data_IF_987966257373
#
_entry.id   IF_987966257373
#
_cell.length_a   1.000
_cell.length_b   1.000
_cell.length_c   1.000
_cell.angle_alpha   90.00
_cell.angle_beta   90.00
_cell.angle_gamma   90.00
#
_symmetry.space_group_name_H-M   'P 1'
#
loop_
_entity.id
_entity.type
_entity.pdbx_description
1 polymer ?
#
# COMPACT_ATOMS: atom_id res chain seq x y z
N UNK A 1 27.97 -75.39 5.88
CA UNK A 1 28.94 -75.81 5.41
C UNK A 1 29.78 -75.40 4.12
N UNK A 2 31.04 -75.20 4.44
CA UNK A 2 32.54 -75.17 3.86
C UNK A 2 32.44 -73.95 2.80
N UNK A 3 33.40 -72.63 3.10
CA UNK A 3 34.63 -72.73 2.99
C UNK A 3 34.76 -72.52 1.44
N UNK A 4 35.60 -70.95 1.14
CA UNK A 4 37.06 -71.17 0.84
C UNK A 4 37.45 -69.72 0.55
N UNK A 5 38.47 -69.30 1.21
CA UNK A 5 39.67 -68.37 0.89
C UNK A 5 40.08 -68.29 -0.40
N UNK A 6 40.27 -67.01 -1.18
CA UNK A 6 41.63 -66.85 -1.68
C UNK A 6 41.81 -65.23 -1.63
N UNK A 7 42.90 -64.86 -1.50
CA UNK A 7 43.93 -64.08 -0.90
C UNK A 7 44.47 -63.69 -2.87
N UNK A 8 44.55 -62.65 -2.89
CA UNK A 8 45.86 -61.99 -3.47
C UNK A 8 46.09 -60.13 -3.55
N UNK A 9 46.86 -59.97 -3.03
CA UNK A 9 47.23 -58.64 -2.96
C UNK A 9 48.30 -58.01 -4.12
N UNK A 10 48.09 -57.02 -4.33
CA UNK A 10 48.96 -56.13 -4.34
C UNK A 10 48.68 -54.45 -5.64
N UNK A 11 48.84 -53.68 -5.05
CA UNK A 11 49.58 -52.94 -5.12
C UNK A 11 49.06 -51.62 -5.36
N UNK A 12 49.68 -50.73 -4.46
CA UNK A 12 49.53 -49.23 -4.11
C UNK A 12 49.50 -48.35 -5.82
N UNK A 13 48.54 -47.81 -6.33
CA UNK A 13 48.98 -46.33 -7.26
C UNK A 13 48.19 -45.22 -5.85
N UNK A 14 49.08 -43.93 -5.47
CA UNK A 14 48.27 -43.13 -4.58
C UNK A 14 48.13 -42.30 -6.27
N UNK A 15 47.13 -41.96 -7.56
CA UNK A 15 46.78 -40.99 -7.51
C UNK A 15 45.60 -39.91 -6.63
N UNK A 16 47.02 -38.87 -6.60
CA UNK A 16 46.08 -37.46 -5.92
C UNK A 16 44.95 -37.04 -7.01
N UNK A 17 44.42 -37.02 -7.31
CA UNK A 17 43.38 -35.99 -8.09
C UNK A 17 42.73 -34.78 -6.77
N UNK A 18 44.03 -33.90 -6.96
CA UNK A 18 43.09 -32.97 -6.61
C UNK A 18 42.16 -32.18 -7.48
N UNK A 19 40.74 -32.87 -7.30
CA UNK A 19 40.10 -32.39 -8.08
C UNK A 19 39.12 -30.59 -7.04
N UNK A 20 40.08 -29.82 -7.84
CA UNK A 20 39.52 -28.69 -7.27
C UNK A 20 37.95 -28.78 -7.51
N UNK A 21 36.85 -28.83 -7.00
CA UNK A 21 35.34 -28.64 -6.60
C UNK A 21 35.15 -27.37 -6.35
N UNK A 22 35.59 -26.04 -7.55
CA UNK A 22 34.64 -24.68 -6.92
C UNK A 22 33.63 -25.16 -6.95
N UNK A 23 32.48 -25.88 -5.74
CA UNK A 23 31.57 -24.98 -5.53
C UNK A 23 31.62 -23.62 -5.07
N UNK A 24 31.25 -22.34 -6.54
CA UNK A 24 31.08 -21.51 -6.13
C UNK A 24 30.00 -20.79 -5.46
N UNK A 25 30.68 -20.84 -3.84
CA UNK A 25 30.48 -19.92 -3.30
C UNK A 25 30.50 -18.34 -3.64
N UNK A 26 30.00 -17.63 -4.90
CA UNK A 26 30.24 -16.48 -4.62
C UNK A 26 29.90 -15.48 -4.00
N UNK A 27 31.04 -15.06 -3.05
CA UNK A 27 30.18 -14.69 -2.00
C UNK A 27 29.19 -12.94 -2.17
N UNK A 28 28.04 -13.32 -1.30
CA UNK A 28 27.45 -12.47 -2.21
C UNK A 28 27.34 -11.84 -1.11
N UNK A 29 26.57 -10.78 -2.40
CA UNK A 29 27.55 -8.91 -2.03
C UNK A 29 26.91 -8.20 -0.32
N UNK A 30 26.23 -8.97 0.06
CA UNK A 30 25.47 -8.37 1.25
C UNK A 30 25.70 -9.58 2.62
N UNK A 31 26.30 -10.71 2.49
CA UNK A 31 26.31 -11.35 3.66
C UNK A 31 26.76 -10.74 4.67
N UNK A 32 25.76 -12.06 5.66
CA UNK A 32 25.99 -10.83 7.04
C UNK A 32 25.28 -9.65 7.01
N UNK A 33 25.03 -8.93 6.60
CA UNK A 33 24.49 -7.68 6.45
C UNK A 33 22.80 -7.53 6.97
N UNK A 34 22.55 -6.83 7.65
CA UNK A 34 20.74 -6.55 8.10
C UNK A 34 20.48 -5.04 7.69
N UNK A 35 18.84 -5.75 6.88
CA UNK A 35 18.05 -4.30 6.89
C UNK A 35 17.27 -4.42 7.41
N UNK A 36 16.64 -3.23 8.20
CA UNK A 36 16.06 -2.96 9.03
C UNK A 36 14.97 -2.42 8.16
N UNK A 37 13.68 -2.96 7.81
CA UNK A 37 12.37 -2.54 7.10
C UNK A 37 11.25 -2.13 8.07
N UNK A 38 10.72 -0.67 7.79
CA UNK A 38 9.59 -0.36 8.75
C UNK A 38 8.30 -0.34 7.69
N UNK A 39 7.25 -1.07 7.88
CA UNK A 39 6.40 -1.38 6.94
C UNK A 39 4.88 -1.31 7.84
N UNK A 40 3.72 -1.20 6.55
CA UNK A 40 2.37 -1.79 7.62
C UNK A 40 2.36 -3.09 7.12
N UNK A 41 0.95 -3.76 8.46
CA UNK A 41 1.22 -5.36 8.30
C UNK A 41 0.56 -5.35 7.01
N UNK A 42 0.86 -6.67 6.71
CA UNK A 42 -0.05 -7.79 5.44
C UNK A 42 0.25 -7.32 4.33
N UNK A 43 1.21 -6.34 4.41
CA UNK A 43 1.70 -5.26 3.06
C UNK A 43 3.18 -5.93 2.64
N UNK A 44 3.17 -7.12 2.24
CA UNK A 44 4.20 -7.96 1.54
C UNK A 44 4.17 -9.19 0.78
N UNK A 45 4.43 -9.81 0.03
CA UNK A 45 4.35 -11.38 -0.58
C UNK A 45 5.17 -11.74 0.32
N UNK A 46 4.26 -13.02 0.79
CA UNK A 46 5.15 -14.39 1.58
C UNK A 46 6.74 -14.28 1.21
N UNK A 47 6.62 -14.42 0.44
CA UNK A 47 8.38 -14.92 -0.62
C UNK A 47 9.00 -13.89 -0.19
N UNK A 48 8.93 -12.55 -1.06
CA UNK A 48 9.58 -11.16 -1.03
C UNK A 48 10.84 -11.52 -0.14
N UNK A 49 10.83 -11.53 1.61
CA UNK A 49 11.82 -11.59 2.12
C UNK A 49 12.65 -12.43 1.82
N UNK A 50 12.06 -13.72 2.07
CA UNK A 50 12.95 -14.77 2.13
C UNK A 50 13.97 -15.25 0.40
N UNK A 51 13.23 -14.72 -0.60
CA UNK A 51 14.19 -14.55 -1.67
C UNK A 51 14.92 -13.56 -1.78
N UNK A 52 14.72 -12.54 -1.25
CA UNK A 52 16.18 -11.31 -1.10
C UNK A 52 16.93 -11.93 -0.62
N UNK A 53 16.60 -12.49 0.86
CA UNK A 53 17.71 -12.66 1.32
C UNK A 53 18.56 -14.52 1.16
N UNK A 54 17.43 -14.63 0.14
CA UNK A 54 18.47 -15.72 -1.10
C UNK A 54 19.71 -15.11 -1.57
N UNK A 55 18.94 -14.86 -2.14
CA UNK A 55 19.36 -13.98 -3.19
C UNK A 55 20.87 -13.05 -3.19
N UNK A 56 20.66 -12.36 -2.07
CA UNK A 56 21.43 -11.51 -1.12
C UNK A 56 22.89 -11.48 -0.29
N UNK A 57 22.36 -12.63 0.67
CA UNK A 57 22.84 -12.97 1.42
C UNK A 57 22.59 -12.54 2.46
N UNK A 58 21.94 -10.68 2.86
CA UNK A 58 21.68 -10.32 3.57
C UNK A 58 20.24 -10.71 5.01
N UNK A 59 19.66 -10.14 5.72
CA UNK A 59 19.05 -10.68 6.31
C UNK A 59 18.22 -9.38 6.66
N UNK A 60 16.75 -9.46 6.73
CA UNK A 60 15.66 -8.53 6.57
C UNK A 60 15.03 -8.52 8.24
N UNK A 61 15.27 -7.61 9.27
CA UNK A 61 14.33 -7.70 10.08
C UNK A 61 13.06 -6.52 9.87
N UNK A 62 12.26 -6.68 10.04
CA UNK A 62 10.51 -6.31 9.65
C UNK A 62 9.74 -5.54 10.79
N UNK A 63 9.94 -4.49 11.02
CA UNK A 63 8.71 -3.85 12.07
C UNK A 63 7.32 -3.47 11.65
N UNK A 64 6.24 -3.07 12.27
CA UNK A 64 5.00 -3.15 11.24
C UNK A 64 5.00 -1.39 12.18
N UNK A 65 3.97 -0.65 11.48
CA UNK A 65 3.38 0.51 11.89
C UNK A 65 1.78 0.67 11.62
N UNK A 66 1.01 0.61 12.10
CA UNK A 66 -0.62 1.07 11.70
C UNK A 66 -1.12 2.38 11.54
N UNK A 67 -0.05 3.28 11.25
CA UNK A 67 -0.07 4.80 10.51
C UNK A 67 1.13 5.71 10.43
N UNK A 68 0.88 6.35 9.75
CA UNK A 68 2.23 7.00 9.08
C UNK A 68 2.53 7.76 10.52
N UNK A 69 1.59 8.61 11.21
CA UNK A 69 1.71 9.45 12.13
C UNK A 69 2.51 8.66 13.18
N UNK A 70 2.64 6.87 13.84
CA UNK A 70 3.11 6.49 14.45
C UNK A 70 4.72 6.37 13.77
N UNK A 71 5.05 5.81 12.99
CA UNK A 71 5.93 5.56 11.89
C UNK A 71 6.93 6.82 11.80
N UNK A 72 6.15 8.26 11.98
CA UNK A 72 6.94 9.75 11.51
C UNK A 72 7.50 9.90 13.07
N UNK A 73 6.44 9.46 14.20
CA UNK A 73 7.19 9.71 15.65
C UNK A 73 8.60 9.01 15.88
N UNK A 74 8.73 8.04 15.19
CA UNK A 74 9.59 7.04 15.75
C UNK A 74 11.39 7.45 15.32
N UNK A 75 10.54 7.47 13.78
CA UNK A 75 11.81 7.87 13.01
C UNK A 75 12.74 9.93 13.10
N UNK A 76 11.41 10.47 13.47
CA UNK A 76 11.65 11.75 13.99
C UNK A 76 12.48 11.78 15.63
N UNK A 77 12.17 11.05 16.36
CA UNK A 77 12.84 11.18 17.26
C UNK A 77 14.54 9.49 17.33
N UNK A 78 14.60 9.78 16.18
CA UNK A 78 16.29 9.08 15.62
C UNK A 78 16.45 7.86 15.72
N UNK A 79 14.93 7.07 15.64
CA UNK A 79 15.18 5.15 15.46
C UNK A 79 15.58 5.37 14.39
N UNK A 80 17.00 3.96 14.16
CA UNK A 80 16.60 3.46 12.52
C UNK A 80 16.81 3.10 12.22
N UNK A 81 15.92 3.53 10.90
CA UNK A 81 15.49 2.22 9.85
C UNK A 81 16.60 2.16 8.32
N UNK A 82 16.36 0.93 7.86
CA UNK A 82 17.10 1.12 6.30
C UNK A 82 15.87 1.89 5.60
N UNK A 83 14.95 0.87 5.27
CA UNK A 83 13.59 1.48 4.26
C UNK A 83 12.31 1.84 5.14
N UNK A 84 11.50 2.41 4.97
CA UNK A 84 10.39 2.75 5.21
C UNK A 84 9.28 3.20 4.23
N UNK A 85 8.39 2.79 4.15
CA UNK A 85 7.01 2.78 3.33
C UNK A 85 6.15 3.57 3.53
N UNK A 86 6.32 4.79 3.52
CA UNK A 86 4.99 5.92 3.81
C UNK A 86 4.35 6.30 2.22
N UNK A 87 2.82 6.81 2.91
CA UNK A 87 2.06 7.47 1.97
C UNK A 87 2.95 8.78 2.07
N UNK A 88 2.00 9.24 0.50
CA UNK A 88 2.16 10.45 -0.31
C UNK A 88 3.00 12.00 0.56
N UNK A 89 1.71 12.10 1.07
CA UNK A 89 1.58 13.20 2.11
C UNK A 89 2.70 13.43 3.11
N UNK A 90 3.19 12.09 3.70
CA UNK A 90 4.05 11.91 4.96
C UNK A 90 5.20 11.55 4.40
N UNK A 91 5.71 11.07 2.88
CA UNK A 91 6.71 11.38 2.07
C UNK A 91 6.96 12.91 1.82
N UNK A 92 6.22 13.33 1.70
CA UNK A 92 6.14 15.36 1.44
C UNK A 92 6.98 16.21 2.64
N UNK A 93 6.04 15.50 4.29
CA UNK A 93 6.51 15.95 4.86
C UNK A 93 8.07 15.72 5.40
N UNK A 94 8.71 14.28 5.26
CA UNK A 94 9.60 13.82 5.35
C UNK A 94 11.19 14.71 4.52
N UNK A 95 10.52 14.56 3.59
CA UNK A 95 11.49 15.58 2.70
C UNK A 95 11.73 16.87 3.19
N UNK A 96 10.36 17.65 3.57
CA UNK A 96 10.64 19.38 4.30
C UNK A 96 11.49 19.23 5.43
N UNK A 97 11.26 18.25 5.85
CA UNK A 97 11.88 18.44 7.65
C UNK A 97 13.02 17.44 7.24
N UNK A 98 13.49 17.21 5.98
CA UNK A 98 15.18 16.68 5.76
C UNK A 98 15.72 15.71 6.65
N UNK A 99 14.47 14.37 6.86
CA UNK A 99 14.22 13.32 7.55
C UNK A 99 14.65 12.17 6.23
N UNK A 100 14.87 12.39 5.18
CA UNK A 100 15.45 11.49 4.17
C UNK A 100 16.77 11.78 3.66
N UNK A 101 17.11 10.49 3.03
CA UNK A 101 18.61 10.91 2.45
C UNK A 101 18.15 10.22 0.80
N UNK A 102 18.95 11.63 -0.51
CA UNK A 102 18.34 10.79 -2.07
C UNK A 102 19.27 9.60 -2.29
N UNK A 103 18.04 8.90 -3.40
CA UNK A 103 18.80 7.75 -3.82
C UNK A 103 19.85 7.73 -4.89
N UNK A 104 20.37 7.08 -5.03
CA UNK A 104 21.83 7.28 -6.10
C UNK A 104 20.89 6.11 -7.03
N UNK A 105 20.03 6.86 -7.84
CA UNK A 105 19.52 5.88 -9.65
C UNK A 105 20.28 5.55 -10.25
N UNK A 106 21.63 5.47 -10.52
CA UNK A 106 22.37 4.66 -10.77
C UNK A 106 22.77 2.95 -9.93
N UNK A 107 21.65 3.24 -9.14
CA UNK A 107 22.05 1.85 -7.92
C UNK A 107 20.78 0.99 -8.74
N UNK A 108 19.57 2.05 -8.83
CA UNK A 108 18.41 1.56 -9.18
C UNK A 108 17.93 1.16 -10.46
N UNK A 109 18.63 -0.05 -11.36
CA UNK A 109 18.28 -0.54 -12.57
C UNK A 109 16.69 -0.79 -13.39
N UNK A 110 15.69 -1.14 -11.69
CA UNK A 110 14.82 -1.63 -12.66
C UNK A 110 13.91 -0.32 -12.83
N UNK A 111 14.08 0.90 -12.67
CA UNK A 111 13.10 2.02 -12.36
C UNK A 111 12.15 1.81 -13.93
N UNK A 112 13.14 1.02 -14.96
CA UNK A 112 12.18 1.32 -16.56
C UNK A 112 11.35 0.62 -16.34
N UNK A 113 11.17 -0.24 -15.33
CA UNK A 113 10.29 -1.59 -15.05
C UNK A 113 8.88 -0.62 -14.43
N UNK A 114 8.70 0.81 -13.89
CA UNK A 114 7.92 1.40 -13.58
C UNK A 114 6.82 2.38 -14.26
N UNK A 115 5.78 2.27 -13.86
CA UNK A 115 4.43 2.81 -15.15
C UNK A 115 5.27 4.56 -15.12
N UNK A 116 4.78 5.33 -16.02
CA UNK A 116 4.61 7.05 -15.80
C UNK A 116 3.64 7.35 -15.43
N UNK A 117 2.24 6.58 -14.55
CA UNK A 117 1.50 7.20 -14.14
C UNK A 117 1.65 7.23 -12.35
N UNK A 118 2.95 6.46 -12.16
CA UNK A 118 3.00 6.13 -10.89
C UNK A 118 4.42 7.52 -10.27
N UNK A 119 5.61 8.01 -11.27
CA UNK A 119 6.75 8.52 -11.70
C UNK A 119 6.02 10.06 -11.65
N UNK A 120 7.30 10.57 -10.90
CA UNK A 120 7.45 12.45 -11.27
C UNK A 120 6.04 13.20 -10.26
N UNK A 121 5.50 12.39 -9.36
CA UNK A 121 4.67 12.98 -8.22
C UNK A 121 4.83 14.22 -7.67
N UNK A 122 4.06 15.21 -7.81
CA UNK A 122 4.06 16.65 -7.15
C UNK A 122 4.63 16.31 -5.68
N UNK A 123 5.09 15.49 -4.99
CA UNK A 123 5.21 15.54 -3.60
C UNK A 123 6.99 14.95 -3.63
N UNK A 124 7.70 14.57 -4.61
CA UNK A 124 8.32 14.17 -5.43
C UNK A 124 9.10 14.22 -6.60
N UNK A 125 8.99 15.85 -7.81
CA UNK A 125 8.88 15.56 -8.84
C UNK A 125 9.81 15.00 -9.85
N UNK A 126 10.91 14.61 -9.09
CA UNK A 126 12.30 14.02 -9.69
C UNK A 126 12.07 12.64 -9.04
N UNK A 127 11.68 11.88 -8.24
CA UNK A 127 11.84 10.71 -7.79
C UNK A 127 13.41 11.11 -7.26
N UNK A 128 13.84 11.38 -6.40
CA UNK A 128 14.87 12.03 -5.47
C UNK A 128 15.45 10.89 -4.32
N UNK A 129 14.08 11.16 -3.48
CA UNK A 129 13.80 10.33 -2.32
C UNK A 129 12.86 9.04 -2.28
N UNK A 130 12.08 9.13 -3.21
CA UNK A 130 11.33 8.02 -2.86
C UNK A 130 11.10 7.00 -4.47
N UNK A 131 10.65 5.71 -4.21
CA UNK A 131 10.47 4.82 -4.77
C UNK A 131 8.82 3.86 -5.13
N UNK A 132 8.06 4.50 -5.94
CA UNK A 132 7.08 3.54 -5.87
C UNK A 132 6.73 1.88 -5.35
N UNK A 133 5.43 2.08 -4.47
CA UNK A 133 5.26 0.76 -3.84
C UNK A 133 4.29 -0.05 -4.39
N UNK A 134 3.05 0.54 -4.10
CA UNK A 134 1.91 0.20 -4.45
C UNK A 134 1.20 1.84 -4.14
N UNK A 135 -0.05 1.17 -5.01
CA UNK A 135 -1.24 2.47 -5.32
C UNK A 135 -2.17 2.13 -5.82
N UNK A 136 -3.39 3.26 -5.55
CA UNK A 136 -4.70 3.15 -5.32
C UNK A 136 -5.41 4.31 -5.19
N UNK A 137 -6.99 3.74 -5.23
CA UNK A 137 -7.98 4.70 -4.64
C UNK A 137 -8.69 4.65 -3.69
N UNK A 138 -9.30 5.34 -3.20
CA UNK A 138 -10.63 5.01 -2.46
C UNK A 138 -11.72 5.03 -2.68
N UNK A 139 -12.82 4.35 -2.86
CA UNK A 139 -13.98 4.18 -3.77
C UNK A 139 -15.00 3.44 -2.89
N UNK A 140 -16.30 3.33 -3.21
CA UNK A 140 -17.41 2.95 -2.55
C UNK A 140 -17.70 1.22 -2.91
N UNK A 141 -17.67 0.61 -1.85
CA UNK A 141 -17.55 -0.86 -1.99
C UNK A 141 -19.53 -1.02 -2.14
N UNK A 142 -20.63 -1.89 -2.49
CA UNK A 142 -21.65 -1.83 -2.50
C UNK A 142 -22.00 -3.36 -2.72
N UNK A 143 -23.34 -3.93 -2.07
CA UNK A 143 -24.01 -4.82 -2.56
C UNK A 143 -25.04 -4.95 -3.79
N UNK A 144 -24.59 -4.98 -5.15
CA UNK A 144 -24.94 -4.86 -6.33
C UNK A 144 -26.82 -5.18 -6.23
N UNK A 145 -27.69 -5.91 -5.48
CA UNK A 145 -28.66 -6.56 -5.28
C UNK A 145 -29.61 -5.52 -3.99
N UNK A 146 -28.37 -4.43 -3.51
CA UNK A 146 -29.51 -3.52 -2.75
C UNK A 146 -29.11 -2.16 -3.11
N UNK A 147 -27.98 -2.02 -3.41
CA UNK A 147 -27.43 -0.17 -4.30
C UNK A 147 -27.46 -0.60 -5.37
N UNK A 148 -27.86 0.26 -6.18
CA UNK A 148 -28.42 0.28 -7.78
C UNK A 148 -27.15 1.83 -7.85
N UNK A 149 -26.64 1.39 -9.25
CA UNK A 149 -26.00 2.20 -10.12
C UNK A 149 -26.52 3.54 -10.27
N UNK A 150 -27.59 3.06 -10.48
CA UNK A 150 -28.00 4.62 -11.05
C UNK A 150 -28.32 5.85 -9.72
N UNK A 151 -28.33 5.21 -8.68
CA UNK A 151 -27.94 6.50 -7.26
C UNK A 151 -27.20 6.10 -7.09
N UNK A 152 -25.97 5.21 -6.40
CA UNK A 152 -24.66 6.12 -7.16
C UNK A 152 -24.14 7.00 -7.80
N UNK A 153 -24.62 6.77 -9.56
CA UNK A 153 -24.32 7.89 -10.30
C UNK A 153 -25.45 9.05 -9.85
N UNK A 154 -26.60 9.11 -9.57
CA UNK A 154 -27.13 9.77 -8.94
C UNK A 154 -26.60 11.02 -8.01
N UNK A 155 -26.50 10.42 -6.77
CA UNK A 155 -26.04 11.11 -5.14
C UNK A 155 -24.48 11.09 -5.35
N UNK A 156 -24.04 10.29 -5.99
CA UNK A 156 -22.37 10.33 -5.62
C UNK A 156 -21.94 10.17 -3.98
N UNK A 157 -21.27 10.51 -3.18
CA UNK A 157 -20.56 10.70 -1.76
C UNK A 157 -22.03 10.93 -1.21
N UNK A 158 -23.11 11.81 -1.33
CA UNK A 158 -24.57 11.98 -0.83
C UNK A 158 -25.36 10.49 -0.30
N UNK A 159 -24.75 9.36 -1.45
CA UNK A 159 -25.35 8.00 -0.64
C UNK A 159 -25.32 7.78 0.65
N UNK A 160 -24.55 8.22 0.98
CA UNK A 160 -23.96 8.22 2.76
C UNK A 160 -25.37 9.16 3.54
N UNK A 161 -25.95 10.00 2.91
CA UNK A 161 -27.16 10.62 3.28
C UNK A 161 -28.24 9.91 3.35
N UNK A 162 -28.46 9.12 1.93
CA UNK A 162 -30.13 8.93 1.61
C UNK A 162 -30.47 7.86 3.01
N UNK A 163 -31.58 7.86 3.38
CA UNK A 163 -31.93 7.35 5.08
C UNK A 163 -32.36 5.94 4.67
N UNK A 164 -32.61 5.47 3.14
CA UNK A 164 -32.74 4.05 2.59
C UNK A 164 -31.37 2.88 3.04
N UNK A 165 -30.12 3.40 3.64
CA UNK A 165 -29.41 2.43 3.88
C UNK A 165 -28.60 2.70 5.46
N UNK A 166 -29.62 3.00 5.65
CA UNK A 166 -29.45 3.92 7.23
C UNK A 166 -29.42 2.52 8.28
N UNK A 167 -27.95 2.62 8.81
CA UNK A 167 -27.81 1.48 9.49
C UNK A 167 -26.57 0.31 8.80
N UNK A 168 -26.75 0.89 7.32
CA UNK A 168 -26.28 -0.38 6.26
C UNK A 168 -25.09 -0.15 5.75
N UNK A 169 -24.11 0.92 7.01
CA UNK A 169 -22.77 1.38 6.46
C UNK A 169 -21.67 1.41 7.04
N UNK A 170 -20.72 0.94 6.19
CA UNK A 170 -19.24 0.96 7.29
C UNK A 170 -18.18 2.48 6.46
N UNK A 171 -17.70 3.14 7.37
CA UNK A 171 -16.28 3.72 7.11
C UNK A 171 -15.63 3.78 7.90
N UNK A 172 -14.57 3.93 7.31
CA UNK A 172 -12.69 3.88 8.15
C UNK A 172 -13.11 4.90 9.33
N UNK A 173 -12.85 4.35 10.44
CA UNK A 173 -12.00 5.20 11.60
C UNK A 173 -11.25 6.18 11.18
N UNK A 174 -11.18 6.84 10.24
CA UNK A 174 -9.99 7.79 9.96
C UNK A 174 -10.65 9.11 9.55
N UNK A 175 -9.94 10.60 10.31
CA UNK A 175 -10.56 12.13 10.06
C UNK A 175 -10.04 12.23 8.57
N UNK A 176 -9.30 11.67 8.38
CA UNK A 176 -8.65 12.32 6.99
C UNK A 176 -9.69 11.67 5.68
N UNK A 177 -9.69 10.26 5.73
CA UNK A 177 -10.69 10.10 4.93
C UNK A 177 -11.99 9.87 4.95
N UNK A 178 -12.55 9.99 6.08
CA UNK A 178 -14.37 11.38 6.44
C UNK A 178 -14.46 12.34 5.82
N UNK A 179 -13.35 13.07 6.34
CA UNK A 179 -13.50 14.29 5.79
C UNK A 179 -12.65 14.66 4.33
N UNK A 180 -12.28 13.79 3.45
CA UNK A 180 -12.24 13.86 2.66
C UNK A 180 -13.76 13.78 1.45
N UNK A 181 -14.23 12.34 1.61
CA UNK A 181 -15.63 12.01 1.69
C UNK A 181 -16.69 13.17 1.33
N UNK A 182 -16.46 14.21 2.62
CA UNK A 182 -17.60 15.26 2.90
C UNK A 182 -17.41 16.12 2.16
N UNK A 183 -15.72 16.70 2.36
CA UNK A 183 -15.20 17.89 1.01
C UNK A 183 -15.37 17.54 -0.31
N UNK A 184 -15.23 16.31 -0.39
CA UNK A 184 -15.46 15.71 -2.24
C UNK A 184 -16.98 16.00 -2.51
N UNK A 185 -18.29 15.43 -1.54
CA UNK A 185 -19.53 15.63 -1.59
C UNK A 185 -19.83 17.21 -1.66
N UNK A 186 -19.22 17.92 -1.22
CA UNK A 186 -19.91 18.96 -1.34
C UNK A 186 -18.63 20.03 -2.51
N UNK A 187 -17.88 19.36 -3.29
CA UNK A 187 -17.23 20.21 -4.38
C UNK A 187 -16.22 20.63 -4.33
N UNK A 188 -15.49 20.17 -3.00
CA UNK A 188 -14.17 20.76 -2.40
C UNK A 188 -13.23 20.52 -3.04
N UNK A 189 -11.88 20.54 -2.56
CA UNK A 189 -10.74 19.85 -2.74
C UNK A 189 -10.78 19.42 -1.27
N UNK A 190 -10.04 18.27 -1.27
CA UNK A 190 -9.49 17.32 -0.08
C UNK A 190 -8.68 18.19 0.87
N UNK A 191 -7.50 18.64 0.25
CA UNK A 191 -6.73 19.48 0.49
C UNK A 191 -6.66 20.93 0.80
N UNK A 192 -7.83 21.59 1.03
CA UNK A 192 -8.21 22.65 1.61
C UNK A 192 -7.68 23.18 2.91
N UNK A 193 -7.56 24.56 3.11
CA UNK A 193 -7.12 25.19 3.47
C UNK A 193 -8.10 26.03 4.40
N UNK A 194 -9.13 26.00 3.56
CA UNK A 194 -10.35 27.23 3.69
C UNK A 194 -11.01 26.90 4.58
N UNK A 195 -11.65 27.78 5.86
CA UNK A 195 -12.05 27.36 6.91
C UNK A 195 -13.66 27.18 6.88
N UNK A 196 -13.77 28.11 6.08
CA UNK A 196 -15.63 27.85 5.91
C UNK A 196 -16.03 26.39 5.02
N UNK A 197 -14.91 25.89 4.47
CA UNK A 197 -15.57 24.77 3.61
C UNK A 197 -15.28 23.60 4.71
N UNK A 198 -13.78 23.59 5.49
CA UNK A 198 -14.02 22.42 6.10
C UNK A 198 -15.08 22.34 7.20
N UNK A 199 -15.46 23.52 7.44
CA UNK A 199 -16.79 23.53 8.67
C UNK A 199 -18.09 23.27 7.93
N UNK A 200 -18.14 23.27 6.56
CA UNK A 200 -18.94 22.41 5.94
C UNK A 200 -19.09 21.47 5.88
N UNK A 201 -18.00 20.96 5.56
CA UNK A 201 -17.37 18.91 5.51
C UNK A 201 -17.63 19.15 7.15
N UNK A 202 -17.56 19.28 7.80
CA UNK A 202 -17.85 19.14 9.38
C UNK A 202 -19.57 18.75 9.68
N UNK A 203 -20.16 19.86 9.28
CA UNK A 203 -21.65 19.52 9.01
C UNK A 203 -22.15 18.62 8.68
N UNK A 204 -21.74 18.46 7.13
CA UNK A 204 -22.06 17.36 6.37
C UNK A 204 -21.90 16.04 7.26
N UNK A 205 -20.94 15.68 7.80
CA UNK A 205 -20.16 14.42 8.47
C UNK A 205 -21.39 14.25 10.05
N UNK A 206 -21.45 15.26 10.48
CA UNK A 206 -22.59 15.42 12.18
C UNK A 206 -24.00 15.28 11.29
N UNK A 207 -24.33 15.39 10.00
CA UNK A 207 -26.28 15.50 9.65
C UNK A 207 -25.63 13.28 9.29
N UNK A 208 -24.73 13.00 8.24
CA UNK A 208 -24.46 11.41 7.97
C UNK A 208 -24.43 11.07 9.78
N UNK A 209 -23.46 11.20 10.38
CA UNK A 209 -23.68 10.31 12.01
C UNK A 209 -24.13 10.59 12.60
N UNK A 210 -25.07 11.58 12.60
CA UNK A 210 -26.63 11.69 13.63
C UNK A 210 -27.52 10.83 12.81
N UNK A 211 -27.77 10.94 11.51
CA UNK A 211 -28.68 10.40 10.72
C UNK A 211 -28.70 9.07 10.31
N UNK A 212 -27.90 8.89 10.15
CA UNK A 212 -27.59 7.37 9.23
C UNK A 212 -27.42 6.10 10.14
N UNK A 213 -26.56 6.13 11.45
CA UNK A 213 -25.92 5.87 12.15
C UNK A 213 -25.07 4.79 11.62
N UNK A 214 -23.45 5.15 10.91
CA UNK A 214 -23.12 4.24 10.81
C UNK A 214 -22.13 3.73 11.43
N UNK A 215 -21.37 2.60 10.94
CA UNK A 215 -20.16 2.21 11.98
C UNK A 215 -18.83 2.38 11.09
N UNK A 216 -17.82 2.54 12.39
CA UNK A 216 -16.74 2.85 12.00
C UNK A 216 -15.55 2.00 12.15
N UNK A 217 -15.14 1.32 11.41
CA UNK A 217 -14.18 0.58 11.50
C UNK A 217 -12.93 0.50 11.30
N UNK A 218 -11.49 -0.13 11.12
CA UNK A 218 -10.73 -0.59 10.18
C UNK A 218 -10.36 -1.54 9.11
N UNK A 219 -9.84 -2.28 9.46
CA UNK A 219 -9.77 -3.22 8.72
C UNK A 219 -10.69 -4.46 8.76
N UNK A 220 -11.70 -4.00 9.80
CA UNK A 220 -13.04 -4.65 9.74
C UNK A 220 -14.23 -5.03 8.80
N UNK A 221 -13.79 -3.38 8.03
CA UNK A 221 -14.94 -3.25 7.01
C UNK A 221 -14.44 -4.62 5.66
N UNK A 222 -13.28 -5.16 5.56
CA UNK A 222 -12.87 -6.10 4.22
C UNK A 222 -14.10 -7.64 4.76
N UNK A 223 -13.71 -8.01 5.93
CA UNK A 223 -14.42 -9.11 6.18
C UNK A 223 -15.89 -9.01 6.46
N UNK A 224 -16.33 -7.45 7.39
CA UNK A 224 -17.64 -7.43 6.65
C UNK A 224 -18.51 -6.94 5.64
N UNK A 225 -17.94 -6.44 4.80
CA UNK A 225 -18.20 -6.47 3.60
C UNK A 225 -18.62 -7.52 2.41
N UNK A 226 -16.94 -8.26 2.48
CA UNK A 226 -17.10 -9.86 1.90
C UNK A 226 -18.42 -10.68 2.32
N UNK A 227 -18.36 -10.76 3.73
CA UNK A 227 -19.74 -11.43 4.39
C UNK A 227 -20.88 -10.94 4.00
N UNK A 228 -21.27 -9.51 3.73
CA UNK A 228 -22.33 -8.64 3.10
C UNK A 228 -22.88 -8.32 4.13
N UNK A 229 -22.23 -7.70 5.36
CA UNK A 229 -22.49 -7.63 6.93
C UNK A 229 -23.43 -6.30 6.82
N UNK A 230 -22.99 -4.87 5.66
CA UNK A 230 -23.71 -4.22 5.18
C UNK A 230 -23.56 -3.86 3.72
N UNK A 231 -24.27 -2.75 3.70
CA UNK A 231 -24.72 -2.53 1.91
C UNK A 231 -23.71 -2.05 1.21
N UNK A 232 -23.47 -0.62 1.74
CA UNK A 232 -22.64 0.13 1.39
C UNK A 232 -21.12 0.57 2.45
N UNK A 233 -20.24 0.47 1.57
CA UNK A 233 -18.73 1.02 2.72
C UNK A 233 -17.84 2.01 1.93
N UNK A 234 -17.21 2.85 2.28
CA UNK A 234 -15.81 3.67 2.03
C UNK A 234 -15.05 2.47 1.93
N UNK A 235 -14.10 2.02 0.78
CA UNK A 235 -12.91 1.09 1.41
C UNK A 235 -11.94 1.36 0.20
N UNK A 236 -10.88 1.06 0.51
CA UNK A 236 -9.61 1.12 -0.22
C UNK A 236 -9.61 0.15 -1.36
N UNK A 237 -8.83 0.37 -2.70
CA UNK A 237 -9.16 -0.47 -4.11
C UNK A 237 -8.25 -1.74 -3.69
N UNK A 238 -7.46 -2.03 -3.07
CA UNK A 238 -6.86 -3.17 -2.78
C UNK A 238 -7.51 -4.01 -1.79
N UNK A 239 -8.34 -3.66 -0.71
CA UNK A 239 -9.08 -4.24 -0.01
C UNK A 239 -10.64 -4.52 -0.76
N UNK A 240 -11.06 -3.84 -1.45
CA UNK A 240 -12.18 -4.12 -2.25
C UNK A 240 -11.78 -4.78 -3.26
N UNK A 241 -10.20 -4.77 -3.70
CA UNK A 241 -10.18 -5.80 -4.37
C UNK A 241 -10.30 -7.46 -3.96
N UNK A 242 -10.10 -7.57 -2.72
CA UNK A 242 -10.28 -8.91 -1.85
C UNK A 242 -11.60 -8.89 -1.57
N UNK A 243 -12.39 -7.60 -1.47
CA UNK A 243 -14.22 -7.83 -1.05
C UNK A 243 -14.54 -8.83 -1.99
N UNK A 244 -13.86 -7.78 -3.42
CA UNK A 244 -15.09 -8.78 -4.81
C UNK A 244 -14.67 -10.30 -5.06
N UNK A 245 -13.10 -10.56 -4.79
CA UNK A 245 -13.05 -11.93 -4.66
C UNK A 245 -13.81 -13.04 -4.07
N UNK A 246 -14.28 -12.55 -2.47
CA UNK A 246 -14.80 -13.22 -1.86
C UNK A 246 -16.35 -13.32 -2.10
N UNK A 247 -16.70 -12.20 -2.81
CA UNK A 247 -17.94 -12.04 -2.21
C UNK A 247 -18.56 -11.55 -3.82
N UNK A 248 -19.19 -12.41 -5.12
CA UNK A 248 -19.74 -11.83 -6.25
C UNK A 248 -20.73 -10.74 -5.98
N UNK A 249 -21.46 -10.78 -5.46
CA UNK A 249 -22.42 -9.81 -5.35
C UNK A 249 -21.94 -8.37 -4.69
N UNK A 250 -20.94 -8.12 -4.14
CA UNK A 250 -19.85 -6.71 -4.40
C UNK A 250 -19.44 -6.36 -5.11
N UNK A 251 -19.59 -5.10 -5.74
CA UNK A 251 -18.53 -4.02 -6.48
C UNK A 251 -18.48 -3.39 -5.79
N UNK A 252 -16.94 -2.45 -7.11
CA UNK A 252 -16.42 -1.07 -6.57
C UNK A 252 -17.02 0.20 -7.63
N UNK A 253 -17.21 0.96 -7.26
CA UNK A 253 -17.41 2.28 -7.91
C UNK A 253 -16.41 3.66 -7.28
N UNK A 254 -16.68 4.13 -8.37
CA UNK A 254 -15.44 5.60 -8.22
C UNK A 254 -16.26 6.64 -8.27
N UNK A 255 -16.43 7.91 -7.40
CA UNK A 255 -17.51 9.00 -7.56
C UNK A 255 -16.99 9.92 -8.34
N UNK A 256 -17.95 10.35 -9.05
CA UNK A 256 -17.65 11.43 -9.95
C UNK A 256 -17.23 12.82 -9.20
N UNK A 257 -17.38 12.89 -8.40
CA UNK A 257 -16.98 14.03 -7.11
C UNK A 257 -15.18 13.97 -7.29
N UNK A 258 -14.20 13.17 -7.36
CA UNK A 258 -13.00 12.60 -7.36
C UNK A 258 -13.14 12.39 -5.81
N UNK A 259 -12.01 11.67 -5.70
CA UNK A 259 -11.69 10.63 -4.91
C UNK A 259 -10.14 11.00 -4.57
N UNK A 260 -9.39 10.36 -3.16
CA UNK A 260 -8.14 10.44 -2.92
C UNK A 260 -7.84 9.20 -3.74
N UNK A 261 -6.67 9.23 -4.36
CA UNK A 261 -5.81 8.64 -5.39
C UNK A 261 -4.48 8.50 -4.41
N UNK A 262 -3.66 7.44 -3.88
CA UNK A 262 -2.78 7.88 -2.85
C UNK A 262 -1.52 6.37 -3.67
N UNK A 263 -0.48 6.96 -2.84
CA UNK A 263 0.59 5.98 -3.53
C UNK A 263 1.53 6.06 -2.08
N UNK A 264 1.94 5.15 -1.78
CA UNK A 264 3.11 4.41 -0.76
C UNK A 264 3.75 4.24 -1.58
N UNK A 265 5.34 4.52 -1.16
CA UNK A 265 6.33 4.74 -1.67
C UNK A 265 7.91 4.43 -0.75
N UNK A 266 8.72 3.25 -0.79
CA UNK A 266 9.77 3.20 -0.55
C UNK A 266 10.53 4.45 -0.32
N UNK A 267 11.25 4.77 0.90
CA UNK A 267 11.85 5.84 1.16
C UNK A 267 12.92 5.52 1.80
N UNK A 268 14.56 6.18 2.07
CA UNK A 268 15.40 5.37 2.81
C UNK A 268 16.05 6.85 3.56
N UNK A 269 15.73 7.00 4.69
CA UNK A 269 15.66 7.84 6.67
C UNK A 269 17.39 7.91 6.32
N UNK A 270 17.36 9.51 6.52
CA UNK A 270 18.83 10.03 6.80
C UNK A 270 19.62 9.29 7.87
N UNK A 271 19.45 8.45 8.82
CA UNK A 271 20.16 7.92 9.57
C UNK A 271 19.98 6.20 9.20
N UNK A 272 19.64 5.98 8.23
CA UNK A 272 19.88 4.49 7.57
C UNK A 272 21.37 4.02 7.96
N UNK A 273 21.37 3.23 8.29
CA UNK A 273 22.97 2.24 8.84
C UNK A 273 23.43 1.57 7.50
N UNK A 274 22.66 1.38 6.89
CA UNK A 274 23.12 0.25 5.10
C UNK A 274 21.95 0.66 4.16
N UNK A 275 22.49 1.89 3.77
CA UNK A 275 21.57 2.89 2.65
C UNK A 275 21.71 2.01 1.48
N UNK A 276 22.94 1.05 1.35
CA UNK A 276 23.22 0.62 -0.11
C UNK A 276 22.45 -0.41 -0.27
N UNK A 277 22.45 -1.45 1.48
CA UNK A 277 21.51 -2.40 1.14
C UNK A 277 20.16 -1.90 0.87
N UNK A 278 19.77 -1.12 1.53
CA UNK A 278 18.12 -0.45 1.11
C UNK A 278 17.93 0.03 -0.02
N UNK A 279 19.01 -0.10 -0.84
CA UNK A 279 18.82 0.73 -2.42
C UNK A 279 18.59 -0.74 -2.90
N UNK A 280 19.32 -1.69 -2.95
CA UNK A 280 19.40 -2.82 -3.70
C UNK A 280 17.97 -3.59 -3.33
N UNK A 281 17.40 -3.68 -1.66
CA UNK A 281 16.18 -3.97 -1.93
C UNK A 281 15.11 -3.27 -2.41
N UNK A 282 14.82 -1.90 -2.20
CA UNK A 282 14.39 -1.27 -3.26
C UNK A 282 14.58 -1.80 -5.05
N UNK A 283 15.59 -1.61 -5.26
CA UNK A 283 15.76 -1.58 -6.89
C UNK A 283 15.29 -3.67 -6.78
N UNK A 284 15.50 -4.82 -5.90
CA UNK A 284 14.90 -6.25 -5.59
C UNK A 284 13.42 -6.04 -5.66
N UNK A 285 12.51 -5.47 -5.29
CA UNK A 285 11.22 -5.19 -5.25
C UNK A 285 10.24 -4.62 -6.58
N UNK A 286 10.91 -3.74 -7.56
CA UNK A 286 10.94 -3.88 -8.77
C UNK A 286 11.02 -4.80 -9.70
N UNK A 287 11.68 -5.74 -9.71
CA UNK A 287 11.49 -6.92 -10.00
C UNK A 287 10.35 -7.60 -11.11
N UNK A 288 10.36 -8.13 -11.94
CA UNK A 288 9.00 -8.62 -12.45
C UNK A 288 8.61 -9.56 -11.60
N UNK A 289 9.32 -10.22 -11.16
CA UNK A 289 8.93 -11.67 -10.28
C UNK A 289 8.31 -11.11 -8.88
N UNK A 290 9.19 -10.44 -8.41
CA UNK A 290 9.31 -9.74 -6.71
C UNK A 290 7.53 -8.83 -6.83
N UNK A 291 7.70 -8.08 -7.79
CA UNK A 291 6.22 -7.57 -7.96
C UNK A 291 5.08 -7.62 -8.26
N UNK A 292 5.05 -8.82 -8.83
CA UNK A 292 4.44 -9.93 -9.16
C UNK A 292 3.78 -11.01 -7.90
N UNK A 293 4.68 -11.52 -7.39
CA UNK A 293 4.43 -12.40 -6.19
C UNK A 293 3.90 -11.46 -5.14
N UNK A 294 4.61 -9.83 -5.06
CA UNK A 294 3.80 -8.81 -3.82
C UNK A 294 2.39 -8.38 -4.16
N UNK A 295 1.68 -8.25 -5.47
CA UNK A 295 0.91 -7.87 -5.85
C UNK A 295 -0.39 -8.78 -5.74
N UNK A 296 -0.19 -9.95 -6.38
CA UNK A 296 -0.73 -11.01 -6.00
C UNK A 296 -1.15 -11.54 -4.65
N UNK A 297 -0.40 -11.10 -3.87
CA UNK A 297 -0.66 -11.08 -2.70
C UNK A 297 -1.64 -10.27 -1.95
N UNK A 298 -0.91 -8.97 -2.02
CA UNK A 298 -1.69 -8.11 -1.39
C UNK A 298 -2.90 -7.37 -1.92
N UNK A 299 -2.85 -7.64 -3.51
CA UNK A 299 -4.34 -6.97 -4.05
C UNK A 299 -4.18 -5.97 -4.43
N UNK A 300 -3.15 -4.77 -4.34
CA UNK A 300 -2.86 -3.59 -4.58
C UNK A 300 -2.56 -3.46 -5.83
N UNK A 301 -2.40 -2.52 -6.45
CA UNK A 301 -2.30 -2.24 -7.78
C UNK A 301 -0.67 -1.66 -8.22
N UNK A 302 0.15 -3.04 -8.77
CA UNK A 302 1.58 -2.83 -8.80
C UNK A 302 1.87 -1.44 -9.92
N UNK A 303 2.96 -0.97 -9.28
CA UNK A 303 3.63 0.10 -9.67
C UNK A 303 4.90 -0.05 -10.72
N UNK A 304 5.05 -1.35 -11.19
CA UNK A 304 5.74 -2.11 -12.01
C UNK A 304 4.40 -2.60 -13.53
N UNK A 305 4.56 -1.67 -14.46
CA UNK A 305 3.70 -1.50 -15.90
C UNK A 305 3.59 -2.68 -16.34
N UNK A 306 4.28 -3.62 -16.74
CA UNK A 306 4.10 -5.26 -16.91
C UNK A 306 3.22 -5.73 -16.24
N UNK A 307 3.82 -6.14 -14.84
CA UNK A 307 2.70 -6.96 -13.64
C UNK A 307 1.06 -6.33 -13.50
N UNK A 308 1.30 -4.73 -13.74
CA UNK A 308 -0.16 -4.30 -14.05
C UNK A 308 -1.04 -4.22 -14.66
N UNK A 309 -0.16 -4.64 -15.71
CA UNK A 309 -1.16 -4.98 -17.42
C UNK A 309 -1.56 -6.42 -17.47
N UNK A 310 -0.74 -7.49 -16.66
CA UNK A 310 -0.81 -8.90 -16.54
C UNK A 310 -1.96 -9.42 -15.78
N UNK A 311 -1.69 -8.92 -14.37
CA UNK A 311 -2.75 -8.82 -13.59
C UNK A 311 -4.15 -8.20 -13.93
N UNK A 312 -4.42 -7.47 -14.33
CA UNK A 312 -5.26 -6.26 -14.86
C UNK A 312 -6.13 -6.89 -15.98
N UNK A 313 -5.60 -7.26 -16.87
CA UNK A 313 -5.64 -7.95 -17.75
C UNK A 313 -7.39 -9.24 -18.03
N UNK A 314 -7.70 -9.62 -19.36
CA UNK A 314 -9.07 -10.01 -19.18
C UNK A 314 -8.71 -11.63 -18.52
N UNK A 315 -7.53 -12.60 -18.65
CA UNK A 315 -7.45 -13.52 -17.85
C UNK A 315 -6.29 -13.41 -16.76
N UNK A 316 -6.00 -12.29 -16.36
CA UNK A 316 -5.50 -11.93 -15.22
C UNK A 316 -6.14 -12.10 -13.90
N UNK A 317 -5.60 -12.05 -12.92
CA UNK A 317 -6.01 -12.84 -11.46
C UNK A 317 -6.90 -11.75 -10.97
N UNK A 318 -6.77 -10.38 -11.68
CA UNK A 318 -8.08 -8.91 -10.84
C UNK A 318 -8.63 -8.71 -12.38
N UNK A 319 -8.91 -9.26 -13.69
CA UNK A 319 -9.38 -8.58 -14.69
C UNK A 319 -10.76 -8.26 -14.55
N UNK A 320 -11.37 -9.08 -13.73
CA UNK A 320 -12.68 -8.90 -13.01
C UNK A 320 -12.99 -7.65 -12.51
N UNK A 321 -11.73 -7.11 -11.81
CA UNK A 321 -12.26 -6.30 -10.87
C UNK A 321 -11.91 -5.48 -10.89
N UNK A 322 -12.72 -3.74 -10.77
CA UNK A 322 -12.69 -2.95 -11.19
C UNK A 322 -11.82 -1.45 -9.79
N UNK A 323 -12.18 -2.55 -8.89
CA UNK A 323 -11.01 -1.71 -7.73
C UNK A 323 -9.73 -1.92 -8.30
N UNK A 324 -9.06 -2.56 -9.18
CA UNK A 324 -7.36 -2.97 -8.93
C UNK A 324 -7.27 -1.98 -9.83
N UNK A 325 -7.94 -1.35 -11.06
CA UNK A 325 -7.28 -0.82 -11.82
C UNK A 325 -7.25 0.78 -11.19
N UNK A 326 -6.50 1.73 -10.94
CA UNK A 326 -6.49 3.04 -10.46
C UNK A 326 -6.76 4.11 -11.45
N UNK A 327 -8.43 5.08 -11.08
CA UNK A 327 -8.58 5.83 -12.24
C UNK A 327 -7.69 6.89 -12.52
N UNK A 328 -6.67 6.72 -13.00
CA UNK A 328 -5.31 7.57 -13.15
C UNK A 328 -5.95 8.85 -14.32
N UNK A 329 -5.19 10.08 -13.84
CA UNK A 329 -5.75 10.96 -15.12
C UNK A 329 -7.15 11.93 -14.95
N UNK A 330 -8.31 11.32 -13.68
CA UNK A 330 -8.82 12.10 -13.57
C UNK A 330 -8.90 13.22 -12.73
N UNK A 331 -9.32 14.59 -13.66
CA UNK A 331 -9.40 15.68 -12.89
C UNK A 331 -9.48 16.33 -11.26
N UNK A 332 -10.55 15.56 -11.06
CA UNK A 332 -11.16 15.90 -10.03
C UNK A 332 -10.67 14.71 -8.90
N UNK A 333 -9.64 13.81 -9.19
CA UNK A 333 -9.14 12.73 -7.93
C UNK A 333 -8.09 13.37 -7.78
N UNK A 334 -7.40 13.52 -6.24
CA UNK A 334 -6.41 14.36 -5.42
C UNK A 334 -5.98 13.52 -5.09
N UNK A 335 -4.49 13.72 -4.71
CA UNK A 335 -3.55 12.96 -3.96
C UNK A 335 -3.27 13.78 -2.94
N UNK A 336 -3.22 13.16 -1.14
CA UNK A 336 -3.11 13.92 -0.19
C UNK A 336 -1.80 14.72 -0.17
N UNK A 337 -1.87 15.89 0.52
CA UNK A 337 -0.83 16.76 0.71
C UNK A 337 -0.02 16.80 2.37
N UNK A 338 0.50 17.08 2.64
CA UNK A 338 1.27 17.49 3.81
C UNK A 338 0.76 19.11 4.30
N UNK A 339 -0.65 19.02 4.49
CA UNK A 339 -1.45 20.68 5.42
C UNK A 339 -1.64 20.45 6.81
N UNK A 340 -0.55 21.29 7.40
CA UNK A 340 -0.59 21.01 8.96
C UNK A 340 -2.14 21.50 9.43
N UNK A 341 -2.64 22.90 8.78
CA UNK A 341 -3.51 23.64 9.08
C UNK A 341 -4.82 22.52 8.74
N UNK A 342 -5.19 22.04 8.24
CA UNK A 342 -6.56 20.65 7.55
C UNK A 342 -5.97 19.67 8.75
N UNK A 343 -5.16 19.07 8.90
CA UNK A 343 -5.03 18.01 9.79
C UNK A 343 -5.27 18.48 11.25
N UNK A 344 -4.86 19.59 12.04
CA UNK A 344 -5.08 19.85 12.97
C UNK A 344 -6.44 20.63 13.35
N UNK A 345 -7.07 20.93 12.49
CA UNK A 345 -8.46 20.85 11.93
C UNK A 345 -9.48 19.88 11.90
N UNK A 346 -9.27 18.99 11.18
CA UNK A 346 -10.21 17.61 11.06
C UNK A 346 -9.87 17.06 12.20
N UNK A 347 -8.52 16.73 13.16
CA UNK A 347 -8.40 15.89 13.99
C UNK A 347 -9.60 16.40 15.08
N UNK A 348 -9.72 17.75 15.41
CA UNK A 348 -10.42 18.14 16.37
C UNK A 348 -11.89 18.15 16.31
N UNK A 349 -12.09 18.36 15.19
CA UNK A 349 -13.66 18.28 14.46
C UNK A 349 -14.25 16.91 14.53
N UNK A 350 -13.15 15.95 13.91
CA UNK A 350 -13.54 14.50 13.68
C UNK A 350 -13.74 13.95 15.39
N UNK A 351 -13.52 14.32 16.55
CA UNK A 351 -13.57 13.57 17.75
C UNK A 351 -15.21 14.32 18.24
N UNK A 352 -15.66 15.25 17.46
CA UNK A 352 -16.57 16.42 17.91
C UNK A 352 -17.45 15.39 17.02
N UNK A 353 -17.75 14.68 16.03
CA UNK A 353 -18.44 13.62 14.76
C UNK A 353 -18.82 12.60 15.57
N UNK A 354 -17.59 12.04 15.80
CA UNK A 354 -17.54 10.42 16.78
C UNK A 354 -18.35 11.13 18.36
N UNK A 355 -18.35 11.83 19.05
CA UNK A 355 -19.07 12.24 20.45
C UNK A 355 -20.57 12.78 20.35
N UNK A 356 -21.37 13.02 19.03
CA UNK A 356 -22.24 13.44 18.83
C UNK A 356 -22.90 12.45 18.33
N UNK A 357 -22.87 11.10 18.94
CA UNK A 357 -23.61 9.87 18.36
C UNK A 357 -24.40 10.24 19.74
N UNK A 358 -25.83 10.26 19.51
CA UNK A 358 -27.13 10.13 20.42
C UNK A 358 -27.45 9.45 21.09
#
# INVERSE_FOLDING_TARGET
>A
MKKLLASCAAMAMALTLTGCGSSGSGDREFEGQELHLYNWGEYMGENLIADFEEQTGAKVVVDYFDSNEQMYIKVANGEAYDVLVPSDYMIERLIQEDLLQPLDKSKLSNLDLLSEDVMGLEYDPENEYSIPYFWGTVGIVYDKNKVSEEDLQAEGYNIFLDTKYKGDIYLYDSERDSFMMALKALGYSMNTSDADEIQAAYEWLLDMNNTMNPTYVTDEVIDGMANGNKDIAIVYSGDATYVQSENEDMSYWMPKEGTNLWYDAMVVPKNAQNPLLAQEFINYTLTYEAALGNSEYVGYSSPNEEVMLELSGEEGMYGAYEAYIPRSGYEKDEVFQDNPILKKKIAELWIKVKASKG
#
